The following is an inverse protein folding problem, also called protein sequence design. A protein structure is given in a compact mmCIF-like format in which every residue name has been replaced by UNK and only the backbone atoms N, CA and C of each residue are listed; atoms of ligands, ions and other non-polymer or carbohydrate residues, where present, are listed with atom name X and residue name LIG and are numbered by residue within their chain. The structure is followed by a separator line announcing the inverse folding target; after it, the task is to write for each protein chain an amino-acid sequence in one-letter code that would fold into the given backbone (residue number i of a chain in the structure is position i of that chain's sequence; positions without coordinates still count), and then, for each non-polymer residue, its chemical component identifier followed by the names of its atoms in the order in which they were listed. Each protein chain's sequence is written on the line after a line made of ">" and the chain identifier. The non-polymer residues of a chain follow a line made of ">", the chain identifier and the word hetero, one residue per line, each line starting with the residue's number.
data_IF_263870858598
#
_entry.id   IF_263870858598
#
_cell.length_a   1.000
_cell.length_b   1.000
_cell.length_c   1.000
_cell.angle_alpha   90.00
_cell.angle_beta   90.00
_cell.angle_gamma   90.00
#
_symmetry.space_group_name_H-M   'P 1'
#
loop_
_entity.id
_entity.type
_entity.pdbx_description
1 polymer ?
#
# COMPACT_ATOMS: atom_id res chain seq x y z
N UNK A 1 -2.67 21.48 20.41
CA UNK A 1 -2.50 22.41 19.15
C UNK A 1 -2.25 21.46 18.53
N UNK A 2 -2.74 22.08 17.08
CA UNK A 2 -3.06 21.01 15.86
C UNK A 2 -1.19 21.17 15.30
N UNK A 3 -1.10 19.90 15.11
CA UNK A 3 0.29 19.21 14.18
C UNK A 3 0.39 19.74 12.51
N UNK A 4 1.45 20.60 12.56
CA UNK A 4 1.49 21.39 10.75
C UNK A 4 1.92 20.25 10.16
N UNK A 5 1.15 19.71 9.44
CA UNK A 5 1.00 18.61 8.42
C UNK A 5 1.90 19.12 7.11
N UNK A 6 3.09 19.05 6.56
CA UNK A 6 3.90 19.43 5.40
C UNK A 6 3.53 19.12 4.46
N UNK A 7 3.30 17.38 4.59
CA UNK A 7 2.91 16.85 3.28
C UNK A 7 2.16 15.33 3.73
N UNK A 8 1.19 15.69 3.29
CA UNK A 8 -0.02 14.30 2.65
C UNK A 8 -0.40 13.57 1.46
N UNK A 9 0.02 12.60 1.61
CA UNK A 9 -0.76 11.83 0.39
C UNK A 9 -1.05 10.39 1.20
N UNK A 10 -2.27 10.20 -0.17
CA UNK A 10 -3.10 8.81 0.12
C UNK A 10 -3.44 8.11 -1.15
N UNK A 11 -3.00 7.29 -1.02
CA UNK A 11 -2.72 6.41 -2.64
C UNK A 11 -3.45 4.62 -2.13
N UNK A 12 -3.93 4.77 -3.42
CA UNK A 12 -4.65 3.21 -3.88
C UNK A 12 -4.15 2.24 -4.82
N UNK A 13 -4.70 1.40 -4.84
CA UNK A 13 -4.23 0.60 -6.29
C UNK A 13 -5.00 1.42 -7.15
N UNK A 14 -4.13 1.60 -8.31
CA UNK A 14 -4.85 2.05 -9.51
C UNK A 14 -4.07 1.40 -10.46
N UNK A 15 -3.54 0.31 -10.37
CA UNK A 15 -2.63 -0.50 -11.54
C UNK A 15 -3.35 -1.56 -12.14
N UNK A 16 -3.66 -1.31 -13.46
CA UNK A 16 -4.90 -2.28 -14.39
C UNK A 16 -4.48 -3.49 -14.12
N UNK A 17 -3.13 -4.04 -14.67
CA UNK A 17 -3.53 -5.27 -14.34
C UNK A 17 -3.59 -5.84 -13.10
N UNK A 18 -3.60 -5.53 -11.92
CA UNK A 18 -3.66 -5.57 -10.96
C UNK A 18 -5.30 -6.15 -10.56
N UNK A 19 -6.09 -5.02 -11.29
CA UNK A 19 -7.76 -5.04 -11.21
C UNK A 19 -7.90 -5.60 -11.63
N UNK A 20 -7.55 -6.21 -13.35
CA UNK A 20 -7.79 -6.93 -14.68
C UNK A 20 -7.51 -8.61 -13.74
N UNK A 21 -6.28 -8.41 -12.73
CA UNK A 21 -6.67 -10.16 -12.44
C UNK A 21 -7.92 -10.03 -10.80
N UNK A 22 -7.63 -9.34 -10.30
CA UNK A 22 -8.54 -9.28 -9.10
C UNK A 22 -10.43 -9.57 -9.97
N UNK A 23 -10.51 -8.99 -11.03
CA UNK A 23 -11.66 -8.37 -10.92
C UNK A 23 -11.91 -9.93 -12.32
N UNK A 24 -11.29 -10.48 -13.27
CA UNK A 24 -11.20 -11.65 -13.68
C UNK A 24 -11.39 -12.99 -12.97
N UNK A 25 -10.63 -13.08 -11.45
CA UNK A 25 -11.23 -13.94 -10.58
C UNK A 25 -11.99 -14.22 -9.72
N UNK A 26 -12.65 -12.91 -9.77
CA UNK A 26 -14.45 -12.93 -9.29
C UNK A 26 -15.16 -13.25 -9.71
N UNK A 27 -14.94 -12.61 -11.53
CA UNK A 27 -15.72 -12.72 -12.37
C UNK A 27 -16.64 -14.51 -12.25
N UNK A 28 -15.15 -15.08 -12.53
CA UNK A 28 -15.45 -16.94 -12.38
C UNK A 28 -16.15 -17.53 -11.39
N UNK A 29 -16.50 -17.07 -10.22
CA UNK A 29 -17.61 -16.76 -9.13
C UNK A 29 -18.81 -16.65 -9.20
N UNK A 30 -18.94 -14.91 -9.83
CA UNK A 30 -20.06 -14.61 -10.28
C UNK A 30 -20.58 -15.71 -11.52
N UNK A 31 -19.98 -15.99 -12.28
CA UNK A 31 -20.72 -17.06 -13.30
C UNK A 31 -21.30 -17.99 -12.48
N UNK A 32 -19.94 -18.92 -11.42
CA UNK A 32 -20.83 -20.16 -10.81
C UNK A 32 -22.15 -19.96 -10.30
N UNK A 33 -22.05 -19.02 -8.93
CA UNK A 33 -23.01 -18.39 -8.57
C UNK A 33 -24.22 -18.15 -9.16
N UNK A 34 -23.95 -17.45 -10.34
CA UNK A 34 -25.33 -16.98 -11.33
C UNK A 34 -26.17 -18.13 -11.51
N UNK A 35 -25.57 -19.15 -12.33
CA UNK A 35 -25.35 -20.18 -13.23
C UNK A 35 -26.31 -21.44 -12.19
N UNK A 36 -25.55 -21.51 -10.99
CA UNK A 36 -25.76 -22.67 -10.44
C UNK A 36 -26.95 -22.22 -9.20
N UNK A 37 -26.28 -21.29 -8.63
CA UNK A 37 -27.76 -20.86 -7.55
C UNK A 37 -28.77 -20.17 -7.83
N UNK A 38 -28.77 -19.52 -8.72
CA UNK A 38 -30.02 -18.36 -9.36
C UNK A 38 -30.50 -19.25 -10.22
N UNK A 39 -29.86 -20.09 -11.29
CA UNK A 39 -30.55 -20.90 -12.46
C UNK A 39 -30.77 -21.99 -12.06
N UNK A 40 -30.18 -22.84 -11.17
CA UNK A 40 -30.60 -24.22 -10.73
C UNK A 40 -29.43 -25.24 -11.72
N UNK A 41 -28.30 -24.42 -12.54
CA UNK A 41 -27.37 -25.03 -13.52
C UNK A 41 -27.08 -25.81 -12.45
N UNK A 42 -25.82 -26.87 -13.23
CA UNK A 42 -24.90 -27.48 -12.50
C UNK A 42 -23.66 -26.77 -13.05
N UNK A 43 -22.52 -26.41 -12.14
CA UNK A 43 -21.55 -25.89 -12.65
C UNK A 43 -20.15 -26.40 -11.91
N UNK A 44 -19.88 -26.80 -13.92
CA UNK A 44 -18.43 -27.32 -13.48
C UNK A 44 -19.00 -29.16 -13.77
N UNK A 45 -17.70 -30.03 -13.41
CA UNK A 45 -17.59 -31.27 -13.26
C UNK A 45 -18.09 -32.00 -11.97
N UNK A 46 -17.41 -31.46 -11.28
CA UNK A 46 -18.02 -31.63 -9.70
C UNK A 46 -18.56 -30.57 -8.91
N UNK A 47 -19.78 -30.40 -9.07
CA UNK A 47 -20.53 -29.35 -8.71
C UNK A 47 -20.13 -29.11 -6.96
N UNK A 48 -19.93 -28.45 -6.42
CA UNK A 48 -20.26 -28.14 -4.90
C UNK A 48 -21.00 -27.69 -4.68
N UNK A 49 -21.87 -28.07 -3.26
CA UNK A 49 -23.04 -27.71 -2.60
C UNK A 49 -23.49 -26.17 -2.80
N UNK A 50 -24.78 -25.48 -3.36
CA UNK A 50 -24.91 -24.04 -3.49
C UNK A 50 -24.55 -23.27 -2.13
N UNK A 51 -24.91 -23.46 -0.70
CA UNK A 51 -24.28 -22.98 0.33
C UNK A 51 -22.78 -23.01 0.09
N UNK A 52 -21.98 -23.63 0.02
CA UNK A 52 -20.23 -23.51 -0.20
C UNK A 52 -20.02 -22.81 -1.25
N UNK A 53 -20.44 -22.69 -2.56
CA UNK A 53 -20.34 -21.76 -3.60
C UNK A 53 -21.04 -20.49 -3.20
N UNK A 54 -21.87 -20.20 -2.68
CA UNK A 54 -22.77 -18.90 -2.09
C UNK A 54 -21.56 -18.33 -1.10
N UNK A 55 -20.84 -18.93 -0.26
CA UNK A 55 -19.66 -18.87 0.66
C UNK A 55 -18.09 -18.15 -0.20
N UNK A 56 -18.06 -18.94 -0.78
CA UNK A 56 -17.17 -18.75 -1.66
C UNK A 56 -17.03 -17.52 -2.62
N UNK A 57 -18.24 -17.32 -3.43
CA UNK A 57 -18.51 -16.07 -3.81
C UNK A 57 -18.92 -15.40 -2.88
N UNK A 58 -19.10 -14.74 -1.99
CA UNK A 58 -19.17 -14.05 -0.64
C UNK A 58 -17.84 -13.18 -0.55
N UNK A 59 -16.98 -14.41 -0.27
CA UNK A 59 -15.62 -14.08 -0.14
C UNK A 59 -14.68 -13.82 -0.99
N UNK A 60 -14.57 -14.03 -2.13
CA UNK A 60 -14.21 -13.90 -3.53
C UNK A 60 -14.27 -13.01 -4.19
N UNK A 61 -16.21 -13.57 -4.60
CA UNK A 61 -16.81 -12.71 -5.67
C UNK A 61 -16.93 -10.96 -5.17
N UNK A 62 -16.65 -10.72 -3.90
CA UNK A 62 -17.49 -9.84 -3.16
C UNK A 62 -16.54 -8.97 -2.45
N UNK A 63 -16.25 -9.40 -1.28
CA UNK A 63 -15.13 -9.36 -0.23
C UNK A 63 -14.01 -8.82 -1.13
N UNK A 64 -13.34 -9.65 -1.79
CA UNK A 64 -11.63 -9.86 -2.43
C UNK A 64 -11.84 -8.15 -3.15
N UNK A 65 -12.56 -8.08 -4.38
CA UNK A 65 -12.82 -6.94 -4.77
C UNK A 65 -12.81 -5.71 -3.98
N UNK A 66 -13.25 -5.79 -3.22
CA UNK A 66 -14.04 -4.15 -1.85
C UNK A 66 -12.60 -4.28 -1.05
N UNK A 67 -11.80 -5.75 -0.60
CA UNK A 67 -11.16 -5.49 0.15
C UNK A 67 -9.67 -4.57 -0.38
N UNK A 68 -9.62 -5.19 -1.83
CA UNK A 68 -8.14 -3.94 -2.59
C UNK A 68 -8.93 -2.65 -2.47
N UNK A 69 -10.08 -2.76 -2.91
CA UNK A 69 -10.76 -0.95 -3.41
C UNK A 69 -10.73 0.07 -2.16
N UNK A 70 -10.54 -0.72 -0.97
CA UNK A 70 -10.20 -0.14 0.32
C UNK A 70 -8.83 0.38 0.84
N UNK A 71 -7.91 -0.72 0.72
CA UNK A 71 -6.57 -0.68 0.92
C UNK A 71 -6.35 0.89 0.47
N UNK A 72 -5.41 1.24 1.41
CA UNK A 72 -4.80 2.45 1.03
C UNK A 72 -3.33 2.71 1.91
N UNK A 73 -2.29 3.24 1.23
CA UNK A 73 -1.50 3.92 1.98
C UNK A 73 -1.51 5.16 2.04
N UNK A 74 -1.39 5.71 3.21
CA UNK A 74 -1.15 7.18 3.61
C UNK A 74 0.21 7.60 4.31
N UNK A 75 0.85 8.52 3.61
CA UNK A 75 2.12 9.32 4.29
C UNK A 75 2.39 10.86 4.44
N UNK A 76 2.54 10.65 5.97
CA UNK A 76 2.59 12.16 6.27
C UNK A 76 3.70 12.78 6.49
N UNK A 77 3.98 13.82 6.45
CA UNK A 77 5.65 14.11 6.84
C UNK A 77 4.82 15.55 7.73
N UNK A 78 5.35 15.28 9.25
CA UNK A 78 5.32 16.18 9.87
C UNK A 78 6.43 16.82 10.56
N UNK A 79 6.59 17.93 11.57
CA UNK A 79 8.12 18.30 11.82
C UNK A 79 8.46 17.40 12.48
N UNK A 80 9.89 16.95 12.18
CA UNK A 80 10.82 16.20 12.72
C UNK A 80 10.40 14.62 12.40
N UNK A 81 9.01 14.18 12.12
CA UNK A 81 8.61 12.61 11.97
C UNK A 81 7.93 12.47 10.38
N UNK A 82 8.03 11.31 10.24
CA UNK A 82 7.27 10.75 9.30
C UNK A 82 6.55 9.55 9.70
N UNK A 83 5.35 9.75 9.00
CA UNK A 83 4.07 8.74 9.66
C UNK A 83 3.33 7.80 8.61
N UNK A 84 3.79 6.54 8.49
CA UNK A 84 2.85 5.73 7.50
C UNK A 84 1.81 5.04 7.84
N UNK A 85 1.14 5.03 7.42
CA UNK A 85 -0.28 4.42 7.74
C UNK A 85 -0.83 3.31 6.49
N UNK A 86 -0.81 1.87 6.35
CA UNK A 86 -1.26 1.20 5.70
C UNK A 86 -2.42 0.48 5.91
N UNK A 87 -3.74 0.87 5.65
CA UNK A 87 -4.79 0.33 5.83
C UNK A 87 -5.30 -0.73 4.80
N UNK A 88 -5.67 -1.98 5.80
CA UNK A 88 -6.25 -2.07 7.03
C UNK A 88 -5.54 -2.46 7.99
N UNK A 89 -3.71 -2.85 7.10
CA UNK A 89 -2.65 -4.05 7.89
C UNK A 89 -2.16 -2.98 9.37
N UNK A 90 -2.11 -1.70 9.34
CA UNK A 90 -1.59 -1.01 10.47
C UNK A 90 -2.84 -0.56 11.22
N UNK A 91 -2.83 -0.95 12.28
CA UNK A 91 -3.80 -0.23 13.23
C UNK A 91 -3.43 1.06 13.50
N UNK A 92 -2.30 1.68 13.89
CA UNK A 92 -1.72 2.57 13.98
C UNK A 92 -0.48 2.90 13.34
N UNK A 93 -0.18 4.43 12.94
CA UNK A 93 0.87 4.70 11.77
C UNK A 93 1.90 4.52 12.57
N UNK A 94 3.01 3.67 11.39
CA UNK A 94 4.75 3.65 11.42
C UNK A 94 4.92 4.42 11.76
N UNK A 95 5.76 5.23 13.04
CA UNK A 95 6.43 6.32 12.82
C UNK A 95 8.16 6.82 12.69
N UNK A 96 7.97 7.23 12.10
CA UNK A 96 9.82 7.38 11.72
C UNK A 96 10.40 8.72 12.40
N UNK A 97 11.15 8.90 13.06
CA UNK A 97 11.69 10.06 13.60
C UNK A 97 12.91 10.39 13.12
N UNK A 98 12.73 11.53 12.00
CA UNK A 98 13.92 11.69 10.89
C UNK A 98 15.00 12.40 11.82
N UNK A 99 15.27 12.56 12.91
CA UNK A 99 16.29 12.37 13.94
C UNK A 99 17.42 11.20 13.72
N UNK A 100 16.89 9.95 13.17
CA UNK A 100 17.29 8.82 13.37
C UNK A 100 17.89 8.19 11.68
N UNK A 101 17.01 9.48 10.75
CA UNK A 101 17.34 9.33 9.13
C UNK A 101 19.30 9.85 8.95
N UNK A 102 19.65 9.68 8.81
CA UNK A 102 21.06 9.55 8.22
C UNK A 102 20.83 10.72 6.95
N UNK A 103 21.06 10.23 5.58
CA UNK A 103 20.37 10.47 4.28
C UNK A 103 19.13 9.86 4.16
N UNK A 104 18.41 10.79 2.96
CA UNK A 104 17.49 10.73 2.12
C UNK A 104 17.67 11.01 1.10
N UNK A 105 17.08 10.27 -0.21
CA UNK A 105 17.74 10.51 -1.58
C UNK A 105 16.00 10.03 -2.57
N UNK A 106 15.83 11.14 -3.39
CA UNK A 106 14.74 10.63 -4.36
C UNK A 106 15.23 9.89 -5.18
N UNK A 107 14.63 8.73 -5.68
CA UNK A 107 14.89 6.93 -6.19
C UNK A 107 13.62 6.85 -6.66
N UNK A 108 14.02 6.27 -7.88
CA UNK A 108 13.20 5.58 -9.43
C UNK A 108 13.87 4.07 -8.48
N UNK A 109 12.60 2.91 -8.58
CA UNK A 109 12.70 1.73 -8.08
C UNK A 109 12.07 0.44 -8.94
N UNK A 110 12.21 -0.61 -9.15
CA UNK A 110 11.78 -1.88 -9.55
C UNK A 110 10.43 -2.27 -8.57
N UNK A 111 9.53 -2.19 -8.25
CA UNK A 111 9.11 -2.72 -7.12
C UNK A 111 8.25 -4.28 -7.44
N UNK A 112 8.21 -5.09 -8.68
CA UNK A 112 8.21 -6.10 -8.27
C UNK A 112 10.55 -6.51 -8.51
N UNK A 113 11.04 -5.98 -9.08
CA UNK A 113 12.80 -6.66 -9.18
C UNK A 113 13.42 -6.30 -7.64
N UNK A 114 13.11 -5.01 -7.17
CA UNK A 114 13.41 -4.59 -6.22
C UNK A 114 12.84 -5.15 -4.60
N UNK A 115 11.80 -5.40 -4.78
CA UNK A 115 11.25 -5.54 -3.42
C UNK A 115 9.86 -6.79 -3.49
N UNK A 116 9.54 -7.39 -4.75
CA UNK A 116 8.27 -8.23 -4.74
C UNK A 116 7.11 -7.88 -5.28
N UNK A 117 7.03 -6.29 -5.30
CA UNK A 117 5.57 -5.99 -6.07
C UNK A 117 5.47 -5.18 -5.00
N UNK A 118 4.25 -4.73 -5.37
CA UNK A 118 3.84 -3.72 -4.18
C UNK A 118 2.85 -3.85 -2.78
N UNK A 119 2.92 -2.73 -2.01
CA UNK A 119 2.46 -3.00 -0.62
C UNK A 119 3.29 -2.67 0.65
N UNK A 120 3.18 -3.46 1.38
CA UNK A 120 4.34 -3.73 2.86
C UNK A 120 5.12 -5.01 2.46
N UNK A 121 6.39 -4.31 1.50
CA UNK A 121 7.49 -5.65 1.20
C UNK A 121 8.88 -5.33 2.02
N UNK A 122 9.79 -6.57 2.12
CA UNK A 122 10.88 -6.45 2.50
C UNK A 122 11.95 -7.16 1.45
N UNK A 123 12.91 -6.33 0.67
CA UNK A 123 13.59 -6.93 0.18
C UNK A 123 14.78 -6.68 0.17
N UNK A 124 15.95 -6.92 -0.45
CA UNK A 124 17.45 -6.92 -0.76
C UNK A 124 17.47 -5.44 -0.44
N UNK A 125 16.97 -4.48 -0.66
CA UNK A 125 17.46 -3.53 -0.47
C UNK A 125 16.64 -2.97 1.07
N UNK A 126 15.88 -3.49 1.76
CA UNK A 126 15.26 -2.73 3.03
C UNK A 126 13.85 -3.35 2.43
N UNK A 127 13.00 -2.41 3.84
CA UNK A 127 11.97 -2.10 3.56
C UNK A 127 11.19 -1.44 3.02
N UNK A 128 10.25 -1.80 1.60
CA UNK A 128 9.08 -0.23 1.58
C UNK A 128 7.99 -0.97 1.55
N UNK A 129 7.33 0.87 1.82
CA UNK A 129 5.91 0.88 1.78
C UNK A 129 5.29 1.38 0.69
N UNK A 130 5.22 0.58 -0.77
CA UNK A 130 4.52 1.26 -1.50
C UNK A 130 3.50 0.69 -2.28
N UNK A 131 2.45 1.75 -2.81
CA UNK A 131 1.18 1.00 -3.48
C UNK A 131 1.12 1.09 -4.81
N UNK A 132 1.73 2.32 -5.35
CA UNK A 132 1.75 2.48 -7.19
C UNK A 132 3.24 3.05 -7.47
N UNK A 133 3.00 3.21 -8.67
CA UNK A 133 4.55 3.87 -9.23
C UNK A 133 5.47 3.18 -9.33
N UNK A 134 6.59 4.03 -9.32
CA UNK A 134 7.87 3.20 -9.30
C UNK A 134 8.71 4.47 -8.85
N UNK A 135 8.61 5.68 -8.48
CA UNK A 135 9.57 6.91 -7.64
C UNK A 135 9.15 6.75 -6.08
N UNK A 136 10.05 7.30 -5.18
CA UNK A 136 9.44 7.59 -4.17
C UNK A 136 10.94 7.78 -3.49
N UNK A 137 10.91 8.21 -2.15
CA UNK A 137 11.76 8.55 -1.26
C UNK A 137 12.55 7.34 -0.25
N UNK A 138 13.71 6.80 -0.91
CA UNK A 138 14.75 6.40 0.31
C UNK A 138 15.02 6.94 1.09
N UNK A 139 15.21 6.37 2.62
CA UNK A 139 15.43 6.73 4.04
C UNK A 139 16.81 5.91 4.38
N UNK A 140 17.53 6.21 4.21
CA UNK A 140 19.20 5.62 4.99
C UNK A 140 18.94 6.05 6.20
N UNK A 141 19.19 4.97 7.73
CA UNK A 141 19.89 4.81 8.65
C UNK A 141 21.16 5.05 9.51
N UNK A 142 21.22 4.99 10.14
CA UNK A 142 22.80 4.92 11.19
C UNK A 142 22.83 3.25 10.76
N UNK A 143 21.83 2.20 11.66
CA UNK A 143 22.06 1.26 12.44
C UNK A 143 20.92 0.42 11.88
N UNK A 144 19.85 0.90 10.71
CA UNK A 144 19.19 -0.09 10.46
C UNK A 144 19.16 -0.14 8.85
N UNK A 145 18.16 -1.35 8.28
CA UNK A 145 18.03 -1.35 6.82
C UNK A 145 17.61 -0.22 6.46
N UNK A 146 17.41 0.04 5.02
CA UNK A 146 16.79 1.31 4.38
C UNK A 146 15.29 1.24 4.34
N UNK A 147 14.59 2.25 3.99
CA UNK A 147 13.40 2.37 4.21
C UNK A 147 12.77 3.35 3.09
N UNK A 148 12.11 2.62 2.03
CA UNK A 148 11.36 3.04 0.57
C UNK A 148 10.12 3.64 0.52
N UNK A 149 9.59 4.61 0.48
CA UNK A 149 8.66 5.20 0.99
C UNK A 149 8.02 5.47 -0.51
N UNK A 150 7.48 4.83 -1.06
CA UNK A 150 6.70 4.81 -2.35
C UNK A 150 5.61 6.23 -2.67
N UNK A 151 5.72 7.25 -3.62
CA UNK A 151 5.12 8.29 -3.59
C UNK A 151 4.70 8.53 -5.36
N UNK A 152 3.66 8.88 -5.60
CA UNK A 152 3.43 9.68 -6.42
C UNK A 152 4.06 10.79 -7.19
N UNK A 153 4.33 11.22 -5.51
CA UNK A 153 4.52 12.95 -5.39
C UNK A 153 5.98 12.74 -4.76
N UNK A 154 7.20 12.22 -5.42
CA UNK A 154 8.30 11.59 -4.60
C UNK A 154 9.18 13.20 -4.54
N UNK A 155 9.11 14.45 -5.44
CA UNK A 155 9.43 15.30 -5.30
C UNK A 155 9.19 15.98 -4.22
N UNK A 156 7.65 16.33 -3.99
CA UNK A 156 7.15 16.51 -3.08
C UNK A 156 7.31 16.38 -1.58
N UNK A 157 7.03 15.09 -1.66
CA UNK A 157 7.16 14.39 -0.12
C UNK A 157 9.50 14.36 -0.05
N UNK A 158 10.01 14.40 -0.79
CA UNK A 158 11.42 14.95 -0.40
C UNK A 158 11.49 16.14 -0.07
N UNK A 159 11.19 17.59 -0.36
CA UNK A 159 11.24 18.52 0.18
C UNK A 159 10.29 18.72 1.33
N UNK A 160 8.92 17.86 1.56
CA UNK A 160 8.77 17.91 2.85
C UNK A 160 9.32 17.35 4.02
N UNK A 161 10.11 16.24 3.65
CA UNK A 161 11.36 15.51 4.36
C UNK A 161 12.07 16.55 4.72
N UNK A 162 12.57 17.30 3.94
CA UNK A 162 14.33 18.39 4.07
C UNK A 162 13.64 19.18 4.76
N UNK A 163 12.08 19.79 4.59
CA UNK A 163 11.91 20.93 5.51
C UNK A 163 11.65 20.38 7.00
N UNK A 164 11.29 19.49 7.32
CA UNK A 164 10.56 18.62 8.52
C UNK A 164 11.71 18.71 9.22
N UNK A 165 12.94 18.30 9.22
CA UNK A 165 14.47 18.10 9.29
C UNK A 165 15.22 19.07 9.66
N UNK A 166 14.95 20.28 8.90
CA UNK A 166 15.72 21.51 9.03
C UNK A 166 14.83 22.31 10.59
N UNK A 167 13.00 22.66 10.07
CA UNK A 167 12.12 23.19 11.53
C UNK A 167 12.96 22.47 12.88
N UNK A 168 13.04 21.17 13.11
CA UNK A 168 13.57 20.85 13.85
C UNK A 168 14.83 20.74 14.36
N UNK A 169 15.92 21.22 13.92
CA UNK A 169 17.51 21.22 14.50
C UNK A 169 16.59 23.24 15.05
N UNK A 170 16.33 23.89 14.69
CA UNK A 170 16.06 25.22 14.93
C UNK A 170 15.24 25.00 16.19
N UNK A 171 14.59 24.21 16.67
CA UNK A 171 13.73 24.02 18.07
C UNK A 171 14.63 23.47 19.16
N UNK A 172 15.55 23.01 18.19
CA UNK A 172 16.83 21.87 19.73
C UNK A 172 17.94 22.75 19.56
N UNK A 173 18.40 23.73 19.20
CA UNK A 173 19.49 24.63 19.61
C UNK A 173 18.49 25.91 20.51
#
# INVERSE_FOLDING_TARGET
>A
MAETVLFQEKQRFRQLGLWTVVLAFAAIFWVGFVYQVLLSGTYGNNPVSDVELSVVFAVVGVYLPLFFYKMNLTTEVLPGMLQVYFSPFHLNPVRVPLRLVRTYEKVVYSPIGDYGGWGIRWGRKGKAYNMSGNEGVELLFYNKKPLLIGSQRAHELYQAIRQAKEMKSEIGS
#
